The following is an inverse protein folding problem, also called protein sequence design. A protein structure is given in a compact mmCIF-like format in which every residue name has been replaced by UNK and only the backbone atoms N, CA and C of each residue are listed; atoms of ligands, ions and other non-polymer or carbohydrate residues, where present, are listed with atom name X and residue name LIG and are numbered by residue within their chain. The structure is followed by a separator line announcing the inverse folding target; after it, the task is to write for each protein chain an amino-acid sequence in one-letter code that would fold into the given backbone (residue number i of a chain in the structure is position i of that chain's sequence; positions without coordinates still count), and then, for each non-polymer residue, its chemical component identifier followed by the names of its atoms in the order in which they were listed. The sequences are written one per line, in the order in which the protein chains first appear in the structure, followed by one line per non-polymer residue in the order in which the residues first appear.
data_IF_246317367451
#
_entry.id   IF_246317367451
#
_cell.length_a   1.000
_cell.length_b   1.000
_cell.length_c   1.000
_cell.angle_alpha   90.00
_cell.angle_beta   90.00
_cell.angle_gamma   90.00
#
_symmetry.space_group_name_H-M   'P 1'
#
loop_
_entity.id
_entity.type
_entity.pdbx_description
1 polymer ?
#
# COMPACT_ATOMS: atom_id res chain seq x y z
N UNK A 1 -7.16 20.88 12.00
CA UNK A 1 -8.04 19.80 12.77
C UNK A 1 -7.34 18.71 12.49
N UNK A 2 -5.99 18.54 13.19
CA UNK A 2 -5.33 17.15 13.45
C UNK A 2 -5.53 16.53 14.32
N UNK A 3 -6.79 16.35 15.19
CA UNK A 3 -7.88 15.05 15.58
C UNK A 3 -8.69 14.47 14.64
N UNK A 4 -9.39 15.34 13.84
CA UNK A 4 -9.97 14.60 12.85
C UNK A 4 -9.24 13.75 11.61
N UNK A 5 -8.24 14.62 11.41
CA UNK A 5 -7.22 13.61 10.57
C UNK A 5 -6.32 12.31 10.98
N UNK A 6 -5.96 12.32 12.31
CA UNK A 6 -5.68 11.69 12.91
C UNK A 6 -6.34 10.46 13.74
N UNK A 7 -7.82 10.25 13.22
CA UNK A 7 -8.82 9.73 13.25
C UNK A 7 -9.14 8.41 11.97
N UNK A 8 -8.69 9.73 10.68
CA UNK A 8 -8.98 9.56 9.55
C UNK A 8 -7.93 8.53 8.98
N UNK A 9 -6.53 8.65 9.61
CA UNK A 9 -5.63 7.93 9.34
C UNK A 9 -5.51 6.54 10.01
N UNK A 10 -5.92 6.14 10.92
CA UNK A 10 -6.71 5.44 12.11
C UNK A 10 -7.28 4.58 11.47
N UNK A 11 -8.61 4.81 11.23
CA UNK A 11 -9.26 4.27 10.52
C UNK A 11 -8.53 3.70 9.42
N UNK A 12 -8.13 4.21 8.38
CA UNK A 12 -7.59 3.73 6.97
C UNK A 12 -6.54 2.74 7.48
N UNK A 13 -5.53 3.01 7.90
CA UNK A 13 -3.96 2.19 8.66
C UNK A 13 -4.77 1.06 9.07
N UNK A 14 -6.39 0.77 10.11
CA UNK A 14 -6.57 -0.35 10.67
C UNK A 14 -7.53 -1.25 9.24
N UNK A 15 -8.29 -0.41 8.27
CA UNK A 15 -8.68 -1.46 7.21
C UNK A 15 -7.74 -1.78 6.36
N UNK A 16 -6.63 -0.79 5.77
CA UNK A 16 -5.59 -1.46 5.21
C UNK A 16 -5.05 -2.86 5.98
N UNK A 17 -4.81 -2.61 7.12
CA UNK A 17 -4.56 -4.13 8.21
C UNK A 17 -5.24 -5.14 8.18
N UNK A 18 -6.75 -4.60 7.71
CA UNK A 18 -7.62 -6.25 8.25
C UNK A 18 -7.55 -6.33 6.69
N UNK A 19 -7.53 -5.79 5.65
CA UNK A 19 -7.37 -6.42 4.39
C UNK A 19 -6.25 -7.08 4.06
N UNK A 20 -5.12 -6.86 4.41
CA UNK A 20 -3.66 -7.64 4.15
C UNK A 20 -4.18 -8.75 5.31
N UNK A 21 -3.94 -8.43 6.02
CA UNK A 21 -4.69 -9.42 6.87
C UNK A 21 -5.65 -10.74 6.45
N UNK A 22 -6.67 -10.33 5.70
CA UNK A 22 -7.65 -11.47 5.25
C UNK A 22 -6.92 -11.69 4.14
N UNK A 23 -6.45 -10.93 3.54
CA UNK A 23 -5.49 -11.89 1.96
C UNK A 23 -4.82 -12.41 2.06
N UNK A 24 -3.72 -12.41 3.18
CA UNK A 24 -2.28 -13.43 3.57
C UNK A 24 -3.44 -14.76 4.03
N UNK A 25 -4.44 -14.65 5.06
CA UNK A 25 -4.95 -15.63 5.63
C UNK A 25 -5.98 -16.63 4.54
N UNK A 26 -6.50 -16.10 3.48
CA UNK A 26 -7.09 -16.60 2.70
C UNK A 26 -6.10 -17.30 1.65
N UNK A 27 -5.29 -16.94 1.20
CA UNK A 27 -3.87 -17.19 0.59
C UNK A 27 -3.41 -18.28 1.02
N UNK A 28 -3.15 -18.50 2.59
CA UNK A 28 -2.65 -19.34 3.12
C UNK A 28 -3.70 -20.66 3.02
N UNK A 29 -4.65 -20.89 3.08
CA UNK A 29 -6.19 -21.45 2.88
C UNK A 29 -6.11 -22.05 1.18
N UNK A 30 -5.46 -21.33 0.76
CA UNK A 30 -6.13 -21.68 -1.05
C UNK A 30 -5.26 -22.88 -1.27
N UNK A 31 -6.21 -23.86 -1.63
CA UNK A 31 -5.62 -25.11 -2.81
C UNK A 31 -5.65 -24.75 -4.42
N UNK A 32 -4.62 -25.45 -4.53
CA UNK A 32 -3.91 -25.27 -5.78
C UNK A 32 -4.88 -25.41 -6.82
N UNK A 33 -5.94 -26.34 -6.66
CA UNK A 33 -7.09 -26.15 -7.78
C UNK A 33 -8.06 -25.25 -8.28
N UNK A 34 -8.05 -24.63 -7.16
CA UNK A 34 -9.37 -23.42 -6.46
C UNK A 34 -9.35 -21.88 -6.88
N UNK A 35 -9.04 -21.67 -8.25
CA UNK A 35 -8.69 -20.34 -8.99
C UNK A 35 -9.59 -19.53 -8.13
N UNK A 36 -10.86 -19.60 -7.68
CA UNK A 36 -11.60 -18.41 -7.17
C UNK A 36 -10.89 -18.59 -5.64
N UNK A 37 -10.36 -19.27 -4.99
CA UNK A 37 -9.62 -18.85 -3.64
C UNK A 37 -8.37 -17.89 -3.40
N UNK A 38 -7.68 -18.29 -4.79
CA UNK A 38 -6.43 -17.12 -5.39
C UNK A 38 -7.10 -15.96 -5.59
N UNK A 39 -8.35 -15.94 -6.06
CA UNK A 39 -8.80 -14.55 -6.82
C UNK A 39 -9.13 -13.96 -5.49
N UNK A 40 -9.67 -14.35 -4.73
CA UNK A 40 -10.21 -13.58 -3.64
C UNK A 40 -9.30 -12.77 -2.68
N UNK A 41 -8.18 -13.77 -2.98
CA UNK A 41 -6.88 -13.30 -1.65
C UNK A 41 -6.26 -12.64 -2.23
N UNK A 42 -5.86 -12.65 -4.14
CA UNK A 42 -5.16 -11.09 -4.72
C UNK A 42 -5.93 -10.23 -4.21
N UNK A 43 -7.67 -10.13 -4.88
CA UNK A 43 -8.34 -8.58 -4.68
C UNK A 43 -8.29 -8.32 -2.87
N UNK A 44 -8.21 -8.81 -1.79
CA UNK A 44 -8.36 -9.00 -0.66
C UNK A 44 -6.55 -7.70 -0.48
N UNK A 45 -5.77 -8.63 -0.89
CA UNK A 45 -4.35 -8.24 -0.82
C UNK A 45 -3.97 -6.94 -1.25
N UNK A 46 -4.36 -6.73 -2.72
CA UNK A 46 -4.25 -5.45 -3.60
C UNK A 46 -5.40 -4.41 -2.86
N UNK A 47 -6.08 -4.85 -2.21
CA UNK A 47 -6.95 -3.67 -1.86
C UNK A 47 -6.04 -3.03 -0.61
N UNK A 48 -5.37 -3.99 0.26
CA UNK A 48 -4.93 -3.38 1.40
C UNK A 48 -3.47 -2.93 1.12
N UNK A 49 -2.74 -3.37 -0.04
CA UNK A 49 -1.44 -2.74 -0.33
C UNK A 49 -1.85 -1.45 -0.87
N UNK A 50 -3.02 -0.82 -2.18
CA UNK A 50 -3.43 0.02 -2.55
C UNK A 50 -3.40 0.93 -1.36
N UNK A 51 -4.33 0.90 -0.54
CA UNK A 51 -4.49 1.66 1.01
C UNK A 51 -3.41 2.06 2.09
N UNK A 52 -2.32 1.24 1.72
CA UNK A 52 -1.01 1.04 2.96
C UNK A 52 -0.10 2.17 2.10
N UNK A 53 0.08 1.77 0.75
CA UNK A 53 1.11 2.79 0.17
C UNK A 53 0.60 4.06 -0.53
N UNK A 54 -0.94 4.34 -0.42
CA UNK A 54 -1.67 5.42 -0.19
C UNK A 54 -1.55 6.44 1.29
N UNK A 55 -1.04 5.28 1.86
CA UNK A 55 -1.18 6.32 3.55
C UNK A 55 0.36 6.68 3.40
N UNK A 56 1.55 6.26 3.45
CA UNK A 56 2.87 6.34 3.01
C UNK A 56 2.89 7.69 2.59
N UNK A 57 1.92 8.01 1.17
CA UNK A 57 2.51 9.12 0.66
C UNK A 57 1.25 10.05 1.30
N UNK A 58 0.25 10.09 1.53
CA UNK A 58 -0.26 11.22 2.30
C UNK A 58 0.56 11.82 3.40
N UNK A 59 1.04 10.66 4.53
CA UNK A 59 2.13 10.88 5.45
C UNK A 59 3.13 11.89 4.96
N UNK A 60 3.79 11.58 4.12
CA UNK A 60 4.89 12.44 3.16
C UNK A 60 4.26 13.82 3.09
N UNK A 61 3.50 13.17 2.22
CA UNK A 61 2.65 14.83 1.66
C UNK A 61 2.71 16.16 3.49
N UNK A 62 2.54 15.46 4.21
CA UNK A 62 1.76 16.04 4.59
C UNK A 62 2.97 16.71 5.74
N UNK A 63 4.31 16.08 5.82
CA UNK A 63 5.39 15.93 6.36
C UNK A 63 6.28 17.47 5.46
N UNK A 64 5.90 17.28 4.59
CA UNK A 64 6.53 18.32 3.49
C UNK A 64 5.78 19.57 3.47
N UNK A 65 4.43 19.54 3.82
CA UNK A 65 3.88 20.61 3.48
C UNK A 65 2.61 21.06 4.85
N UNK A 66 3.73 21.41 5.76
CA UNK A 66 2.80 22.00 7.38
C UNK A 66 1.86 21.36 7.93
N UNK A 67 1.70 19.90 7.67
CA UNK A 67 0.70 19.27 7.67
C UNK A 67 -0.30 18.86 7.09
N UNK A 68 -0.70 20.27 6.27
CA UNK A 68 -1.84 20.19 5.30
C UNK A 68 -1.90 18.67 4.20
N UNK A 69 -3.15 18.17 4.19
CA UNK A 69 -3.56 17.36 3.46
C UNK A 69 -3.24 17.41 2.16
N UNK A 70 -2.90 16.39 0.98
CA UNK A 70 -3.04 16.53 -0.46
C UNK A 70 -4.46 16.46 -0.98
N UNK A 71 -4.23 17.26 -1.88
CA UNK A 71 -5.85 17.87 -2.29
C UNK A 71 -6.33 16.24 -3.27
N UNK A 72 -7.84 16.44 -3.39
CA UNK A 72 -8.43 15.23 -3.95
C UNK A 72 -7.92 14.63 -5.26
N UNK A 73 -7.15 16.02 -5.99
CA UNK A 73 -6.72 15.86 -7.42
C UNK A 73 -5.37 15.23 -7.36
N UNK A 74 -4.22 15.54 -6.10
CA UNK A 74 -2.99 14.83 -5.83
C UNK A 74 -3.46 13.23 -5.91
N UNK A 75 -3.98 13.09 -4.85
CA UNK A 75 -4.78 11.94 -4.58
C UNK A 75 -5.53 11.00 -5.94
N UNK A 76 -5.65 11.46 -6.45
CA UNK A 76 -6.48 11.07 -7.69
C UNK A 76 -5.38 10.56 -8.90
N UNK A 77 -4.35 11.63 -9.02
CA UNK A 77 -3.03 11.39 -10.28
C UNK A 77 -2.16 10.38 -9.02
N UNK A 78 -2.02 9.93 -7.97
CA UNK A 78 -1.52 8.23 -7.94
C UNK A 78 -2.56 7.19 -8.23
N UNK A 79 -3.19 7.43 -8.89
CA UNK A 79 -4.20 6.17 -9.55
C UNK A 79 -3.94 4.75 -8.16
N UNK A 80 -4.59 3.97 -9.21
CA UNK A 80 -4.74 2.69 -8.84
C UNK A 80 -3.34 1.16 -8.94
N UNK A 81 -2.77 2.08 -9.70
CA UNK A 81 -1.37 0.69 -9.93
C UNK A 81 -0.40 0.81 -9.01
N UNK A 82 -0.49 -0.56 -8.55
CA UNK A 82 0.01 -0.90 -6.93
C UNK A 82 1.01 -1.03 -7.29
N UNK A 83 2.27 -0.81 -8.51
CA UNK A 83 3.33 -1.32 -8.72
C UNK A 83 4.30 0.29 -8.65
N UNK A 84 3.46 1.28 -9.26
CA UNK A 84 3.34 2.70 -8.87
C UNK A 84 3.63 3.10 -7.71
N UNK A 85 2.62 2.58 -7.18
CA UNK A 85 2.42 2.77 -5.28
C UNK A 85 3.38 2.74 -4.73
N UNK A 86 3.53 1.52 -4.66
CA UNK A 86 5.08 0.75 -4.28
C UNK A 86 6.33 1.31 -4.95
N UNK A 87 6.84 2.14 -5.98
CA UNK A 87 7.83 1.96 -6.10
C UNK A 87 8.20 3.94 -4.88
N UNK A 88 6.89 4.26 -5.60
CA UNK A 88 6.89 6.00 -4.66
C UNK A 88 6.71 5.54 -3.79
N UNK A 89 6.30 4.49 -2.52
CA UNK A 89 6.91 4.19 -0.97
C UNK A 89 8.23 3.58 -0.89
N UNK A 90 9.06 2.92 -1.91
CA UNK A 90 10.14 2.83 -1.77
C UNK A 90 11.01 3.99 -1.62
N UNK A 91 10.32 4.67 -2.80
CA UNK A 91 11.64 6.07 -2.88
C UNK A 91 11.57 7.03 -1.76
N UNK A 92 10.25 7.23 -1.15
CA UNK A 92 10.06 8.02 -0.09
C UNK A 92 10.84 6.96 1.40
N UNK A 93 10.65 5.86 1.45
CA UNK A 93 11.72 5.21 2.61
C UNK A 93 13.40 5.36 2.23
N UNK A 94 13.74 5.27 0.75
CA UNK A 94 15.02 5.80 0.80
C UNK A 94 15.60 7.10 1.22
N UNK A 95 14.62 7.70 0.95
CA UNK A 95 14.76 9.08 1.09
C UNK A 95 14.93 9.55 2.40
N UNK A 96 13.95 9.23 2.92
CA UNK A 96 13.82 9.09 4.75
C UNK A 96 15.08 8.39 6.10
N UNK A 97 15.46 6.87 5.35
CA UNK A 97 16.30 5.99 6.15
C UNK A 97 17.44 6.17 5.42
N UNK A 98 17.97 6.95 4.33
CA UNK A 98 19.16 6.66 4.25
C UNK A 98 20.17 5.74 3.91
N UNK A 99 18.98 4.63 3.42
CA UNK A 99 19.34 3.11 3.40
C UNK A 99 19.77 2.73 2.33
N UNK A 100 20.36 1.71 2.03
CA UNK A 100 20.80 0.97 0.96
C UNK A 100 19.79 0.75 0.16
N UNK A 101 19.60 1.08 -0.95
CA UNK A 101 18.49 0.70 -2.01
C UNK A 101 18.15 -1.05 -2.48
N UNK A 102 19.40 -1.75 -2.71
CA UNK A 102 18.97 -3.14 -2.19
C UNK A 102 18.11 -3.83 -1.53
N UNK A 103 18.06 -2.99 -0.09
CA UNK A 103 17.08 -3.68 1.17
C UNK A 103 15.41 -3.19 0.01
N UNK A 104 15.18 -2.35 -0.38
CA UNK A 104 13.82 -2.07 -0.74
C UNK A 104 13.54 -2.39 -1.98
N UNK A 105 14.41 -3.34 -2.63
CA UNK A 105 14.16 -3.54 -4.41
C UNK A 105 13.90 -5.06 -4.34
N UNK A 106 12.52 -5.05 -4.96
CA UNK A 106 11.85 -6.40 -5.60
C UNK A 106 12.80 -7.81 -6.14
N UNK A 107 12.33 -8.45 -5.65
CA UNK A 107 13.38 -9.52 -7.09
C UNK A 107 11.83 -9.88 -7.89
N UNK A 108 12.39 -10.74 -8.83
CA UNK A 108 12.14 -10.83 -10.01
C UNK A 108 10.62 -11.01 -9.90
N UNK A 109 10.52 -12.23 -9.00
CA UNK A 109 9.29 -13.38 -8.46
C UNK A 109 8.38 -12.26 -7.52
N UNK A 110 9.02 -10.79 -6.97
CA UNK A 110 7.93 -10.75 -6.05
C UNK A 110 7.56 -9.90 -7.04
N UNK A 111 8.34 -9.25 -7.76
CA UNK A 111 8.10 -7.55 -8.76
C UNK A 111 6.71 -8.59 -9.37
N UNK A 112 6.89 -9.84 -10.00
CA UNK A 112 5.64 -10.43 -10.96
C UNK A 112 4.21 -10.83 -10.17
N UNK A 113 4.58 -10.97 -8.81
CA UNK A 113 3.65 -10.80 -7.68
C UNK A 113 3.03 -9.92 -7.45
N UNK A 114 3.59 -8.60 -7.27
CA UNK A 114 3.10 -7.57 -6.99
C UNK A 114 1.92 -6.95 -8.31
N UNK A 115 2.95 -7.66 -10.05
CA UNK A 115 1.82 -6.56 -10.96
C UNK A 115 0.85 -7.39 -11.47
N UNK A 116 0.65 -8.86 -10.68
CA UNK A 116 -0.39 -9.27 -10.77
C UNK A 116 -2.03 -8.97 -9.79
N UNK A 117 -1.16 -8.21 -9.31
CA UNK A 117 -2.30 -7.73 -7.78
C UNK A 117 -3.02 -6.61 -8.47
#
# INVERSE_FOLDING_TARGET
MLGTSFQQFSIEALLASASLRSGLTALNKCKYHDKGSFYNAFFQLSIGLERFFKIIYVVQYMIENDLNKPTYIHLRKLGHDISILHQNAVNIAIKYEKRDKGKWVLNDEQSAILTML
#
